data_IF_666066449172
#
_entry.id   IF_666066449172
#
_cell.length_a   1.000
_cell.length_b   1.000
_cell.length_c   1.000
_cell.angle_alpha   90.00
_cell.angle_beta   90.00
_cell.angle_gamma   90.00
#
_symmetry.space_group_name_H-M   'P 1'
#
loop_
_entity.id
_entity.type
_entity.pdbx_description
1 polymer ?
#
# COMPACT_ATOMS: atom_id res chain seq x y z
N UNK A 1 -12.36 14.47 -5.12
CA UNK A 1 -12.14 14.75 -3.68
C UNK A 1 -11.32 13.47 -2.92
N UNK A 2 -9.97 14.00 -1.98
CA UNK A 2 -9.77 12.41 -2.07
C UNK A 2 -8.60 12.80 -0.68
N UNK A 3 -9.16 11.89 0.55
CA UNK A 3 -8.33 12.07 1.63
C UNK A 3 -7.12 11.43 1.60
N UNK A 4 -5.74 12.05 1.82
CA UNK A 4 -4.42 11.66 1.75
C UNK A 4 -4.41 10.85 3.03
N UNK A 5 -3.55 9.88 2.84
CA UNK A 5 -2.99 9.00 3.80
C UNK A 5 -1.42 8.43 2.83
N UNK A 6 -0.86 8.26 4.84
CA UNK A 6 0.11 8.07 4.72
C UNK A 6 0.70 6.98 5.55
N UNK A 7 1.36 5.89 5.33
CA UNK A 7 1.13 4.64 5.78
C UNK A 7 2.45 3.47 5.40
N UNK A 8 3.21 2.40 6.53
CA UNK A 8 3.93 1.80 5.90
C UNK A 8 3.51 0.65 6.36
N UNK A 9 3.71 -0.40 5.25
CA UNK A 9 3.43 -1.93 5.42
C UNK A 9 4.23 -2.80 4.22
N UNK A 10 3.86 -3.90 4.44
CA UNK A 10 4.80 -4.96 3.69
C UNK A 10 3.87 -5.61 2.59
N UNK A 11 4.71 -5.65 0.98
CA UNK A 11 3.85 -6.21 0.52
C UNK A 11 3.73 -7.89 -0.03
N UNK A 12 2.36 -7.91 0.08
CA UNK A 12 2.17 -9.54 0.22
C UNK A 12 2.29 -10.23 -0.87
N UNK A 13 2.49 -9.62 -1.80
CA UNK A 13 2.36 -10.78 -3.57
C UNK A 13 3.48 -9.87 -4.21
N UNK A 14 3.61 -10.67 -5.59
CA UNK A 14 4.73 -9.67 -6.55
C UNK A 14 3.52 -8.65 -6.86
N UNK A 15 3.99 -7.48 -7.67
CA UNK A 15 3.54 -6.54 -8.10
C UNK A 15 3.10 -6.65 -9.51
N UNK A 16 1.85 -6.49 -9.48
CA UNK A 16 1.05 -6.89 -10.72
C UNK A 16 1.22 -5.39 -11.68
N UNK A 17 1.93 -5.55 -13.11
CA UNK A 17 2.02 -4.40 -13.61
C UNK A 17 1.47 -4.62 -15.00
N UNK A 18 0.52 -3.51 -15.33
CA UNK A 18 -0.10 -3.05 -16.95
C UNK A 18 0.06 -2.18 -17.42
N UNK A 19 0.00 -2.72 -18.80
CA UNK A 19 0.15 -1.33 -19.85
C UNK A 19 -1.12 -1.49 -20.95
N UNK A 20 -1.75 -0.15 -20.89
CA UNK A 20 -2.88 0.42 -21.69
C UNK A 20 -2.54 1.28 -22.98
N UNK A 21 -2.76 0.73 -24.14
CA UNK A 21 -3.01 1.11 -25.32
C UNK A 21 -3.59 2.42 -25.06
N UNK A 22 -3.11 3.75 -25.76
CA UNK A 22 -3.56 5.09 -25.46
C UNK A 22 -3.94 5.42 -27.02
N UNK A 23 -3.94 5.22 -27.75
CA UNK A 23 -3.95 5.49 -29.54
C UNK A 23 -2.69 6.31 -29.53
N UNK A 24 -2.16 7.34 -30.09
CA UNK A 24 -0.83 8.25 -30.29
C UNK A 24 -0.23 8.74 -29.21
N UNK A 25 -0.99 8.80 -28.48
CA UNK A 25 -0.36 9.41 -26.48
C UNK A 25 1.01 8.05 -25.91
N UNK A 26 1.53 8.43 -24.80
CA UNK A 26 2.36 7.35 -24.12
C UNK A 26 1.05 6.72 -23.17
N UNK A 27 1.07 5.17 -23.51
CA UNK A 27 0.16 4.60 -22.78
C UNK A 27 0.39 4.31 -21.73
N UNK A 28 -0.64 4.03 -20.92
CA UNK A 28 -1.70 4.32 -19.52
C UNK A 28 -0.73 2.83 -18.73
N UNK A 29 0.16 3.06 -17.70
CA UNK A 29 0.78 2.10 -16.93
C UNK A 29 -0.05 2.17 -15.57
N UNK A 30 -0.45 1.17 -15.31
CA UNK A 30 -0.83 0.25 -13.86
C UNK A 30 0.21 -0.36 -13.24
N UNK A 31 0.39 0.12 -11.82
CA UNK A 31 0.94 -0.75 -11.19
C UNK A 31 0.25 -1.15 -9.67
N UNK A 32 -0.20 -2.35 -9.46
CA UNK A 32 -0.73 -2.70 -8.35
C UNK A 32 -0.07 -3.69 -7.42
N UNK A 33 -0.10 -2.49 -6.04
CA UNK A 33 0.70 -3.59 -4.79
C UNK A 33 -0.56 -4.12 -4.34
N UNK A 34 -0.23 -5.25 -3.67
CA UNK A 34 -1.02 -5.63 -2.55
C UNK A 34 -0.31 -4.91 -1.06
N UNK A 35 -0.42 -4.30 -0.23
CA UNK A 35 0.26 -4.08 0.60
C UNK A 35 -0.75 -4.65 1.76
N UNK A 36 0.15 -5.40 3.13
CA UNK A 36 -0.29 -5.47 4.43
C UNK A 36 -0.01 -3.86 5.30
N UNK A 37 -0.62 -3.09 5.49
CA UNK A 37 -0.27 -1.90 6.45
C UNK A 37 -0.41 -2.53 8.19
N UNK A 38 0.49 -1.97 8.68
CA UNK A 38 0.71 -2.85 10.34
C UNK A 38 0.25 -1.53 11.04
N UNK A 39 -0.54 -1.82 12.00
CA UNK A 39 -0.73 -0.92 13.15
C UNK A 39 -0.22 -1.34 14.08
N UNK A 40 1.50 -0.84 14.33
CA UNK A 40 2.49 -1.23 15.81
C UNK A 40 1.97 0.38 16.56
N UNK A 41 1.52 -0.08 17.47
CA UNK A 41 1.21 1.09 18.49
C UNK A 41 2.41 1.35 19.72
N UNK A 42 3.24 2.07 20.08
CA UNK A 42 3.46 2.71 20.88
C UNK A 42 3.47 1.90 22.87
N UNK A 43 3.97 0.60 23.15
CA UNK A 43 3.00 0.30 24.75
C UNK A 43 3.64 2.01 25.49
N UNK A 44 2.56 1.33 26.37
CA UNK A 44 2.58 2.35 27.70
C UNK A 44 3.63 2.91 28.48
N UNK A 45 4.34 1.69 28.54
CA UNK A 45 5.52 1.56 29.51
C UNK A 45 6.68 1.66 28.79
N UNK A 46 6.77 2.45 27.10
CA UNK A 46 7.91 2.24 26.58
C UNK A 46 8.88 1.47 26.47
N UNK A 47 8.39 0.36 26.63
CA UNK A 47 9.41 -0.95 26.49
C UNK A 47 9.11 -1.60 25.22
N UNK A 48 7.90 -1.18 24.23
CA UNK A 48 8.54 -1.59 22.14
C UNK A 48 7.33 -1.27 21.63
N UNK A 49 7.10 -1.85 20.71
CA UNK A 49 5.49 -1.78 19.68
C UNK A 49 5.12 -2.51 20.33
N UNK A 50 3.27 -2.82 20.63
CA UNK A 50 2.36 -3.43 20.46
C UNK A 50 1.77 -3.86 18.97
N UNK A 51 1.84 -4.79 18.53
CA UNK A 51 1.01 -4.80 17.01
C UNK A 51 -0.34 -4.98 17.67
N UNK A 52 -1.17 -4.41 16.82
CA UNK A 52 -3.07 -4.39 16.93
C UNK A 52 -3.24 -4.59 16.16
N UNK A 53 -2.73 -5.69 14.98
CA UNK A 53 -2.76 -6.34 13.83
C UNK A 53 -2.72 -4.88 13.12
N UNK A 54 -3.58 -5.36 11.62
CA UNK A 54 -3.51 -4.51 9.94
C UNK A 54 -4.28 -4.80 9.28
N UNK A 55 -4.44 -4.09 8.34
CA UNK A 55 -5.19 -4.99 7.03
C UNK A 55 -4.68 -5.10 5.63
N UNK A 56 -5.06 -5.78 5.05
CA UNK A 56 -4.76 -5.58 3.90
C UNK A 56 -5.12 -4.80 2.39
N UNK A 57 -4.89 -4.04 2.11
CA UNK A 57 -5.04 -2.88 1.17
C UNK A 57 -4.43 -3.55 -0.62
N UNK A 58 -5.26 -3.03 -1.62
CA UNK A 58 -4.62 -2.57 -2.94
C UNK A 58 -4.55 -1.30 -3.27
N UNK A 59 -2.75 -0.97 -3.41
CA UNK A 59 -2.44 0.34 -3.61
C UNK A 59 -2.30 0.24 -5.29
N UNK A 60 -2.77 1.27 -6.06
CA UNK A 60 -2.58 1.78 -7.53
C UNK A 60 -2.27 2.99 -7.90
N UNK A 61 -1.48 2.56 -8.64
CA UNK A 61 -0.48 3.86 -9.11
C UNK A 61 -0.59 3.55 -10.51
#
# INVERSE_FOLDING_TARGET
>A
MGTSVDWEGNIGSAPEFKEFPNGNKDPRRLLRLNVYFDNSIPKSDGTGFEDRGGFWANVEF
#
